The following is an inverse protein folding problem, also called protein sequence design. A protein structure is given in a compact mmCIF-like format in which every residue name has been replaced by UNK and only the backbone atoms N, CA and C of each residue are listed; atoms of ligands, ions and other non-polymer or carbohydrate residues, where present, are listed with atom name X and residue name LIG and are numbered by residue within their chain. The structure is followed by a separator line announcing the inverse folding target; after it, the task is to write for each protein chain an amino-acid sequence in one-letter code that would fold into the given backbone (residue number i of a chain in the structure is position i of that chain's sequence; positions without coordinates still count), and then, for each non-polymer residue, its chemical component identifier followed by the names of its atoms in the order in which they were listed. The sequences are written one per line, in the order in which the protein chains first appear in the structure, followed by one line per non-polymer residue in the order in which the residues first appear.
data_IF_154165032144
#
_entry.id   IF_154165032144
#
_cell.length_a   1.000
_cell.length_b   1.000
_cell.length_c   1.000
_cell.angle_alpha   90.00
_cell.angle_beta   90.00
_cell.angle_gamma   90.00
#
_symmetry.space_group_name_H-M   'P 1'
#
loop_
_entity.id
_entity.type
_entity.pdbx_description
1 polymer ?
#
# COMPACT_ATOMS: atom_id res chain seq x y z
N UNK A 1 17.30 -30.42 7.65
CA UNK A 1 18.07 -28.82 6.74
C UNK A 1 18.27 -27.87 7.83
N UNK A 2 19.10 -27.16 7.42
CA UNK A 2 19.63 -26.14 8.91
C UNK A 2 18.75 -24.82 7.51
N UNK A 3 18.57 -23.65 8.17
CA UNK A 3 18.01 -22.17 7.77
C UNK A 3 18.60 -21.02 8.29
N UNK A 4 19.64 -20.58 7.38
CA UNK A 4 20.37 -19.50 8.15
C UNK A 4 19.14 -18.13 7.70
N UNK A 5 19.67 -16.66 8.59
CA UNK A 5 18.91 -16.11 8.96
C UNK A 5 19.15 -14.72 8.83
N UNK A 6 18.92 -13.67 7.77
CA UNK A 6 19.64 -12.36 7.84
C UNK A 6 18.43 -11.36 7.97
N UNK A 7 19.08 -10.50 8.65
CA UNK A 7 18.04 -9.38 8.66
C UNK A 7 19.11 -8.25 8.67
N UNK A 8 19.07 -7.05 7.84
CA UNK A 8 19.65 -5.32 7.84
C UNK A 8 21.41 -5.98 7.59
N UNK A 9 21.11 -7.19 6.08
CA UNK A 9 22.83 -7.13 6.11
C UNK A 9 23.24 -8.52 7.06
N UNK A 10 22.57 -8.68 8.19
CA UNK A 10 23.69 -9.53 9.13
C UNK A 10 23.02 -10.97 9.24
N UNK A 11 23.71 -11.68 9.48
CA UNK A 11 23.33 -13.16 9.97
C UNK A 11 23.23 -12.82 11.42
N UNK A 12 21.86 -13.37 11.56
CA UNK A 12 21.12 -13.46 12.61
C UNK A 12 21.40 -14.96 12.86
N UNK A 13 21.59 -15.78 12.74
CA UNK A 13 21.94 -17.09 13.29
C UNK A 13 21.22 -17.78 12.33
N UNK A 14 21.41 -19.63 12.88
CA UNK A 14 20.96 -20.67 11.72
C UNK A 14 19.94 -21.72 12.81
N UNK A 15 19.22 -21.94 11.97
CA UNK A 15 18.25 -22.56 12.80
C UNK A 15 17.46 -23.81 11.95
N UNK A 16 17.35 -24.68 12.89
CA UNK A 16 16.65 -26.43 11.83
C UNK A 16 15.06 -25.75 11.72
N UNK A 17 14.54 -26.30 10.59
CA UNK A 17 13.70 -26.06 10.05
C UNK A 17 12.50 -25.82 11.09
N UNK A 18 12.25 -26.77 12.08
CA UNK A 18 10.83 -27.07 13.27
C UNK A 18 11.22 -25.37 13.70
N UNK A 19 12.39 -24.86 14.39
CA UNK A 19 12.86 -23.72 14.91
C UNK A 19 12.50 -22.71 13.91
N UNK A 20 12.90 -22.80 13.48
CA UNK A 20 12.73 -21.67 11.81
C UNK A 20 11.18 -21.33 11.57
N UNK A 21 10.66 -22.14 11.46
CA UNK A 21 8.95 -21.90 11.07
C UNK A 21 7.87 -21.69 12.33
N UNK A 22 8.53 -21.96 13.52
CA UNK A 22 7.97 -21.35 14.87
C UNK A 22 8.31 -20.02 14.86
N UNK A 23 9.82 -19.94 14.68
CA UNK A 23 9.80 -18.47 14.79
C UNK A 23 8.75 -17.55 13.81
N UNK A 24 9.33 -17.89 12.84
CA UNK A 24 8.30 -17.56 11.61
C UNK A 24 6.62 -17.46 11.75
N UNK A 25 6.18 -17.99 12.53
CA UNK A 25 4.98 -18.14 13.00
C UNK A 25 4.70 -17.17 14.45
N UNK A 26 5.56 -16.97 14.82
CA UNK A 26 5.85 -16.43 15.90
C UNK A 26 6.03 -15.28 16.38
N UNK A 27 6.48 -14.75 15.10
CA UNK A 27 6.74 -13.54 14.33
C UNK A 27 7.98 -12.73 14.76
N UNK A 28 8.86 -13.65 15.21
CA UNK A 28 9.92 -13.41 15.61
C UNK A 28 11.23 -13.27 14.37
N UNK A 29 11.20 -14.12 13.32
CA UNK A 29 11.15 -13.68 12.02
C UNK A 29 10.29 -13.02 11.38
N UNK A 30 10.32 -11.99 10.68
CA UNK A 30 9.77 -11.04 9.95
C UNK A 30 9.48 -11.40 8.14
N UNK A 31 8.62 -11.47 7.60
CA UNK A 31 8.42 -11.56 6.45
C UNK A 31 9.18 -11.27 5.45
N UNK A 32 10.07 -9.93 5.71
CA UNK A 32 10.82 -9.01 5.15
C UNK A 32 12.33 -10.02 5.21
N UNK A 33 12.33 -10.59 6.46
CA UNK A 33 13.93 -10.81 6.98
C UNK A 33 13.99 -12.03 5.47
N UNK A 34 15.66 -12.40 5.17
CA UNK A 34 16.26 -12.85 4.16
C UNK A 34 16.52 -14.48 5.13
N UNK A 35 16.55 -15.59 4.41
CA UNK A 35 17.02 -16.69 4.71
C UNK A 35 17.77 -17.38 3.45
N UNK A 36 18.18 -18.21 3.31
CA UNK A 36 19.15 -19.29 3.04
C UNK A 36 19.16 -20.52 3.62
N UNK A 37 19.51 -21.60 2.44
CA UNK A 37 19.27 -22.71 2.85
C UNK A 37 20.17 -23.71 2.00
N UNK A 38 21.28 -24.57 2.06
CA UNK A 38 21.74 -25.65 1.34
C UNK A 38 21.39 -25.59 0.08
N UNK A 39 22.05 -25.26 -1.16
CA UNK A 39 21.33 -25.13 -2.55
C UNK A 39 20.53 -24.60 -3.27
N UNK A 40 20.65 -23.75 -2.26
CA UNK A 40 20.17 -21.95 -2.85
C UNK A 40 21.43 -20.89 -3.45
N UNK A 41 21.62 -20.69 -4.50
CA UNK A 41 22.63 -19.43 -5.19
C UNK A 41 22.78 -18.30 -4.18
N UNK A 42 21.50 -18.04 -4.23
CA UNK A 42 21.05 -16.92 -3.44
C UNK A 42 20.51 -16.60 -1.76
N UNK A 43 20.55 -15.61 -0.59
CA UNK A 43 19.72 -15.42 -0.43
C UNK A 43 18.15 -14.47 -0.87
N UNK A 44 17.24 -15.35 0.02
CA UNK A 44 15.51 -15.05 -0.24
C UNK A 44 14.85 -14.78 0.73
N UNK A 45 13.88 -14.08 0.90
CA UNK A 45 12.84 -13.53 1.23
C UNK A 45 12.12 -14.17 2.26
N UNK A 46 11.92 -14.46 3.38
CA UNK A 46 10.71 -15.28 4.02
C UNK A 46 9.30 -15.20 4.15
N UNK A 47 9.11 -14.16 2.87
CA UNK A 47 7.86 -14.26 2.20
C UNK A 47 7.71 -15.46 1.31
N UNK A 48 8.88 -15.64 0.81
CA UNK A 48 8.96 -16.77 -0.24
C UNK A 48 8.16 -17.97 0.08
N UNK A 49 9.10 -18.32 1.27
CA UNK A 49 8.84 -19.00 2.33
C UNK A 49 6.92 -19.97 2.12
N UNK A 50 6.25 -18.58 2.23
CA UNK A 50 5.13 -19.07 2.48
C UNK A 50 4.18 -19.21 1.33
N UNK A 51 4.45 -19.81 -0.03
CA UNK A 51 3.86 -20.31 -1.04
C UNK A 51 3.79 -22.05 -1.04
N UNK A 52 4.78 -22.31 -0.43
CA UNK A 52 5.24 -24.10 -0.84
C UNK A 52 3.65 -25.10 -0.27
N UNK A 53 2.80 -24.64 0.56
CA UNK A 53 1.47 -25.37 0.66
C UNK A 53 0.70 -25.71 -0.78
N UNK A 54 1.45 -26.54 -1.71
CA UNK A 54 0.97 -27.68 -2.73
C UNK A 54 2.52 -27.51 -3.46
N UNK A 55 2.49 -28.72 -3.61
CA UNK A 55 3.12 -29.67 -4.56
C UNK A 55 4.19 -29.03 -5.26
N UNK A 56 5.80 -29.10 -4.99
CA UNK A 56 6.51 -28.88 -6.24
C UNK A 56 7.82 -29.69 -4.87
N UNK A 57 8.49 -30.68 -5.57
CA UNK A 57 9.95 -31.21 -4.67
C UNK A 57 11.21 -29.80 -5.15
N UNK A 58 11.30 -29.38 -3.76
CA UNK A 58 12.30 -28.52 -3.75
C UNK A 58 13.88 -28.65 -4.68
N UNK A 59 13.44 -28.37 -5.70
CA UNK A 59 15.16 -28.33 -6.90
C UNK A 59 16.29 -28.20 -6.47
N UNK A 60 16.42 -29.23 -5.65
CA UNK A 60 18.39 -29.16 -4.87
C UNK A 60 19.49 -28.96 -6.23
N UNK A 61 19.64 -27.16 -6.62
CA UNK A 61 20.42 -26.65 -7.41
C UNK A 61 22.38 -27.17 -6.86
N UNK A 62 22.46 -28.04 -7.38
CA UNK A 62 23.66 -28.67 -7.08
C UNK A 62 24.83 -26.96 -6.81
N UNK A 63 25.14 -26.77 -5.60
CA UNK A 63 26.41 -25.85 -5.67
C UNK A 63 26.41 -25.04 -4.66
N UNK A 64 26.16 -24.90 -3.50
CA UNK A 64 27.55 -24.49 -2.24
C UNK A 64 26.78 -24.63 -0.77
N UNK A 65 28.14 -25.25 -0.72
CA UNK A 65 28.41 -25.74 1.26
C UNK A 65 28.13 -24.59 2.08
N UNK A 66 28.14 -23.45 1.86
CA UNK A 66 28.40 -22.22 2.26
C UNK A 66 27.76 -21.11 2.10
N UNK A 67 26.98 -20.49 2.72
CA UNK A 67 26.34 -19.24 2.53
C UNK A 67 26.99 -18.11 1.88
N UNK A 68 26.64 -17.46 0.98
CA UNK A 68 26.69 -16.38 -0.21
C UNK A 68 27.49 -15.44 1.05
N UNK A 69 28.06 -14.55 1.18
CA UNK A 69 28.53 -13.31 1.99
C UNK A 69 27.32 -12.74 1.37
N UNK A 70 26.76 -11.78 2.00
CA UNK A 70 25.30 -11.17 1.96
C UNK A 70 26.23 -10.22 1.24
N UNK A 71 26.16 -9.80 -0.09
CA UNK A 71 25.91 -8.92 -1.00
C UNK A 71 24.74 -8.14 -0.55
N UNK A 72 24.79 -6.98 0.38
CA UNK A 72 23.83 -5.75 0.00
C UNK A 72 23.62 -5.60 -1.46
N UNK A 73 22.31 -6.04 -1.75
CA UNK A 73 22.08 -5.92 -2.71
C UNK A 73 22.01 -4.12 -2.89
N UNK A 74 22.69 -3.96 -4.30
CA UNK A 74 23.01 -2.59 -4.66
C UNK A 74 22.15 -1.65 -5.05
N UNK A 75 21.03 -1.43 -3.89
CA UNK A 75 20.49 -0.49 -3.62
C UNK A 75 21.24 0.99 -3.26
N UNK A 76 22.63 1.38 -4.39
CA UNK A 76 23.22 2.11 -4.66
C UNK A 76 23.11 2.45 -6.21
N UNK A 77 22.03 3.54 -6.50
CA UNK A 77 22.20 4.40 -7.26
C UNK A 77 21.74 5.35 -6.91
N UNK A 78 21.28 5.92 -5.48
CA UNK A 78 21.16 7.07 -5.31
C UNK A 78 22.93 7.54 -5.46
N UNK A 79 23.33 8.32 -6.41
CA UNK A 79 22.52 9.66 -7.22
C UNK A 79 22.31 10.03 -8.42
N UNK A 80 22.51 9.00 -8.82
CA UNK A 80 22.61 9.49 -10.71
C UNK A 80 21.25 9.29 -11.24
N UNK A 81 19.97 8.59 -10.66
CA UNK A 81 18.56 9.06 -10.64
C UNK A 81 18.07 10.30 -10.08
N UNK A 82 18.79 10.31 -8.93
CA UNK A 82 18.31 11.54 -8.01
C UNK A 82 18.65 13.08 -9.68
N UNK A 83 19.94 12.83 -9.76
CA UNK A 83 20.04 13.86 -10.88
C UNK A 83 19.42 13.68 -12.00
N UNK A 84 19.10 12.46 -12.52
CA UNK A 84 17.86 12.31 -13.71
C UNK A 84 16.63 12.67 -13.21
N UNK A 85 16.38 12.50 -12.75
CA UNK A 85 14.84 12.47 -11.59
C UNK A 85 14.77 14.97 -11.59
N UNK A 86 15.71 15.40 -11.02
CA UNK A 86 16.17 16.51 -10.72
C UNK A 86 15.85 17.31 -11.90
N UNK A 87 16.83 17.12 -12.84
CA UNK A 87 16.67 17.00 -13.97
C UNK A 87 16.07 17.24 -15.25
N UNK A 88 14.95 16.35 -15.23
CA UNK A 88 13.55 16.20 -15.49
C UNK A 88 12.65 17.08 -14.91
N UNK A 89 12.63 16.82 -13.71
CA UNK A 89 11.64 18.04 -12.65
C UNK A 89 12.09 19.76 -13.12
N UNK A 90 12.85 19.61 -13.61
CA UNK A 90 13.67 20.74 -14.15
C UNK A 90 13.34 21.27 -15.18
N UNK A 91 13.17 20.33 -16.14
CA UNK A 91 12.83 20.57 -17.47
C UNK A 91 11.32 20.77 -17.47
N UNK A 92 10.55 19.83 -16.79
CA UNK A 92 9.28 19.89 -16.83
C UNK A 92 8.79 21.25 -16.19
N UNK A 93 9.40 21.83 -15.17
CA UNK A 93 8.92 22.94 -14.22
C UNK A 93 9.32 24.36 -15.29
N UNK A 94 10.72 24.15 -16.07
CA UNK A 94 10.82 25.02 -17.04
C UNK A 94 10.13 25.01 -17.99
N UNK A 95 9.78 24.39 -18.70
CA UNK A 95 8.39 24.01 -19.99
C UNK A 95 7.24 24.72 -19.04
N UNK A 96 6.76 24.13 -17.90
CA UNK A 96 5.76 24.63 -17.46
C UNK A 96 5.75 26.23 -17.03
N UNK A 97 6.60 26.65 -16.33
CA UNK A 97 6.76 28.08 -16.23
C UNK A 97 6.90 29.12 -17.42
N UNK A 98 7.11 29.14 -18.41
CA UNK A 98 7.18 29.58 -19.57
C UNK A 98 5.66 29.19 -20.51
N UNK A 99 4.92 28.61 -19.72
CA UNK A 99 3.92 28.41 -20.21
C UNK A 99 2.98 28.85 -18.79
N UNK A 100 3.67 29.65 -17.77
CA UNK A 100 2.57 29.62 -16.57
C UNK A 100 2.16 31.56 -16.63
N UNK A 101 1.27 31.78 -17.78
CA UNK A 101 0.77 32.54 -17.52
C UNK A 101 -0.71 32.53 -18.15
N UNK A 102 -1.79 32.07 -17.51
CA UNK A 102 -3.66 31.99 -17.74
C UNK A 102 -4.43 30.90 -17.39
N UNK A 103 -5.19 31.02 -16.53
CA UNK A 103 -6.42 30.42 -16.09
C UNK A 103 -5.74 28.63 -15.83
N UNK A 104 -6.41 28.69 -14.44
CA UNK A 104 -7.89 28.72 -13.77
C UNK A 104 -9.00 27.36 -14.46
N UNK A 105 -8.96 26.42 -13.79
CA UNK A 105 -9.76 25.37 -14.34
C UNK A 105 -9.15 23.74 -14.39
N UNK A 106 -8.98 23.23 -13.60
CA UNK A 106 -8.86 21.81 -13.67
C UNK A 106 -10.02 21.30 -12.81
N UNK A 107 -11.35 21.72 -12.30
CA UNK A 107 -12.70 20.90 -11.89
C UNK A 107 -13.18 20.56 -12.76
N UNK A 108 -12.96 19.70 -14.12
CA UNK A 108 -13.85 19.52 -14.80
C UNK A 108 -13.68 18.10 -15.47
N UNK A 109 -12.65 16.82 -15.24
CA UNK A 109 -12.88 15.56 -15.67
C UNK A 109 -13.59 15.06 -14.44
N UNK A 110 -13.60 14.69 -13.01
CA UNK A 110 -14.81 14.42 -12.43
C UNK A 110 -16.36 14.96 -12.88
N UNK A 111 -16.27 15.68 -13.03
CA UNK A 111 -17.99 16.02 -13.40
C UNK A 111 -19.00 15.11 -14.33
N UNK A 112 -18.40 14.68 -14.89
CA UNK A 112 -18.90 13.61 -15.87
C UNK A 112 -19.37 12.17 -15.55
N UNK A 113 -18.09 11.90 -15.14
CA UNK A 113 -18.76 10.25 -14.25
C UNK A 113 -19.92 10.56 -13.51
N UNK A 114 -19.31 11.92 -12.14
CA UNK A 114 -20.40 12.26 -11.10
C UNK A 114 -21.94 11.77 -11.34
N UNK A 115 -22.15 12.14 -13.02
CA UNK A 115 -23.60 12.39 -13.35
C UNK A 115 -24.19 11.10 -13.66
N UNK A 116 -24.10 9.85 -13.30
CA UNK A 116 -25.01 8.76 -13.93
C UNK A 116 -24.45 7.83 -12.74
N UNK A 117 -24.81 7.95 -11.41
CA UNK A 117 -24.46 7.51 -9.93
C UNK A 117 -26.24 7.57 -9.29
N UNK A 118 -27.08 8.12 -9.46
CA UNK A 118 -28.29 8.37 -9.26
C UNK A 118 -28.39 6.84 -9.35
N UNK A 119 -28.54 6.39 -8.52
CA UNK A 119 -29.51 5.06 -7.97
C UNK A 119 -28.84 4.33 -7.40
N UNK A 120 -27.87 4.34 -6.63
CA UNK A 120 -27.17 3.56 -5.43
C UNK A 120 -27.85 3.57 -3.95
N UNK A 121 -28.76 3.13 -3.66
CA UNK A 121 -29.52 3.41 -2.60
C UNK A 121 -28.46 3.85 -1.10
N UNK A 122 -28.42 4.69 -0.60
CA UNK A 122 -27.59 4.89 0.25
C UNK A 122 -28.45 3.90 1.79
N UNK A 123 -27.52 3.14 1.88
CA UNK A 123 -27.88 2.65 3.33
C UNK A 123 -27.37 2.57 4.45
N UNK A 124 -28.35 2.64 5.79
CA UNK A 124 -27.58 2.49 7.12
C UNK A 124 -27.01 1.29 7.05
N UNK A 125 -25.74 1.78 7.85
CA UNK A 125 -25.07 0.73 8.12
C UNK A 125 -23.57 0.73 6.88
N UNK A 126 -23.64 1.48 5.99
CA UNK A 126 -22.57 1.44 4.94
C UNK A 126 -20.95 2.06 5.39
N UNK A 127 -20.37 1.71 5.23
CA UNK A 127 -19.02 2.98 5.53
C UNK A 127 -18.70 3.50 5.43
N UNK A 128 -18.02 4.77 5.79
CA UNK A 128 -17.34 6.16 5.19
C UNK A 128 -16.39 5.71 3.60
N UNK A 129 -15.81 4.72 3.34
CA UNK A 129 -15.69 4.33 2.04
C UNK A 129 -16.31 4.35 1.10
N UNK A 130 -17.51 3.45 1.30
CA UNK A 130 -18.41 3.19 0.19
C UNK A 130 -18.73 4.46 0.21
N UNK A 131 -19.21 4.60 0.97
CA UNK A 131 -20.18 6.15 0.94
C UNK A 131 -19.59 7.31 -0.28
N UNK A 132 -18.29 7.48 0.03
CA UNK A 132 -17.29 7.99 -1.12
C UNK A 132 -16.83 7.47 -2.23
N UNK A 133 -17.36 6.40 -2.56
CA UNK A 133 -17.31 5.41 -3.58
C UNK A 133 -18.25 6.07 -4.28
N UNK A 134 -19.50 5.98 -3.79
CA UNK A 134 -20.75 6.11 -4.40
C UNK A 134 -21.20 7.76 -4.66
N UNK A 135 -20.97 8.85 -3.83
CA UNK A 135 -21.20 9.80 -3.93
C UNK A 135 -20.54 10.85 -4.06
N UNK A 136 -18.84 10.45 -4.16
CA UNK A 136 -17.39 10.87 -3.84
C UNK A 136 -17.27 11.74 -2.91
N UNK A 137 -16.71 12.77 -2.72
CA UNK A 137 -16.28 13.13 -1.68
C UNK A 137 -16.93 14.22 -0.82
N UNK A 138 -17.47 14.51 0.21
CA UNK A 138 -18.29 15.20 0.41
C UNK A 138 -17.74 16.76 0.32
N UNK A 139 -18.42 17.68 0.79
CA UNK A 139 -18.46 19.19 0.52
C UNK A 139 -17.91 19.81 1.94
N UNK A 140 -18.06 18.97 2.76
CA UNK A 140 -17.84 19.51 4.43
C UNK A 140 -18.02 18.10 5.23
N UNK A 141 -17.05 18.31 5.97
CA UNK A 141 -17.14 16.90 6.93
C UNK A 141 -16.97 17.70 8.25
N UNK A 142 -17.33 17.35 9.32
CA UNK A 142 -17.82 18.21 10.60
C UNK A 142 -17.06 17.06 11.50
N UNK A 143 -16.48 17.03 12.59
CA UNK A 143 -16.22 15.87 13.35
C UNK A 143 -17.02 16.46 14.62
N UNK A 144 -18.01 15.79 15.06
CA UNK A 144 -18.50 15.72 16.30
C UNK A 144 -17.92 14.91 17.58
N UNK A 145 -18.04 15.61 18.86
CA UNK A 145 -17.08 14.88 19.85
C UNK A 145 -17.27 13.57 20.17
N UNK A 146 -16.11 12.57 20.17
CA UNK A 146 -16.11 11.18 19.55
C UNK A 146 -15.70 10.77 18.71
N UNK A 147 -16.42 9.79 18.08
CA UNK A 147 -16.35 9.35 16.62
C UNK A 147 -17.35 9.37 16.04
N UNK A 148 -18.17 10.40 15.87
CA UNK A 148 -19.48 11.12 15.33
C UNK A 148 -19.02 11.79 14.15
N UNK A 149 -19.26 11.92 13.45
CA UNK A 149 -18.82 12.42 11.71
C UNK A 149 -20.00 12.96 10.73
N UNK A 150 -20.16 14.09 11.06
CA UNK A 150 -21.57 15.06 10.02
C UNK A 150 -20.78 15.15 8.49
N UNK A 151 -21.76 14.92 7.57
CA UNK A 151 -20.68 15.28 6.22
C UNK A 151 -22.06 15.64 5.37
N UNK A 152 -21.53 16.84 4.67
CA UNK A 152 -22.84 17.92 4.12
C UNK A 152 -22.18 17.23 2.70
N UNK A 153 -23.16 16.95 1.55
CA UNK A 153 -23.20 16.65 0.47
C UNK A 153 -23.92 17.92 -0.39
N UNK A 154 -23.64 18.89 -0.96
CA UNK A 154 -24.77 19.82 -1.91
C UNK A 154 -24.95 19.12 -3.11
N UNK A 155 -26.28 18.36 -3.09
CA UNK A 155 -26.69 17.83 -4.11
C UNK A 155 -27.86 19.08 -5.06
N UNK A 156 -28.37 18.30 -6.27
CA UNK A 156 -29.51 19.56 -7.37
C UNK A 156 -30.35 19.32 -6.07
N UNK A 157 -31.13 18.64 -5.44
CA UNK A 157 -31.72 18.68 -4.83
C UNK A 157 -32.17 19.49 -3.30
N UNK A 158 -30.74 20.15 -3.15
CA UNK A 158 -30.72 20.32 -1.58
C UNK A 158 -29.21 19.98 -1.25
N UNK A 159 -28.87 20.09 0.30
CA UNK A 159 -27.97 20.00 0.63
C UNK A 159 -28.30 18.53 1.55
N UNK A 160 -27.49 17.42 1.13
CA UNK A 160 -27.39 15.82 2.00
C UNK A 160 -26.64 15.78 3.05
N UNK A 161 -27.24 15.70 4.65
CA UNK A 161 -26.43 15.43 5.39
C UNK A 161 -26.59 13.83 5.78
N UNK A 162 -24.96 13.27 6.31
CA UNK A 162 -25.08 11.68 6.38
C UNK A 162 -24.18 12.09 7.99
N UNK A 163 -24.72 11.46 8.60
CA UNK A 163 -24.06 10.99 10.28
C UNK A 163 -23.44 9.78 10.04
N UNK A 164 -21.90 9.66 10.38
CA UNK A 164 -21.51 8.76 11.04
C UNK A 164 -21.01 8.25 12.25
N UNK A 165 -20.66 7.24 12.88
CA UNK A 165 -20.32 7.18 14.13
C UNK A 165 -19.25 5.74 13.77
N UNK A 166 -18.40 5.75 14.47
CA UNK A 166 -17.06 4.86 14.20
C UNK A 166 -17.22 4.37 12.75
N UNK A 167 -17.15 5.56 11.57
CA UNK A 167 -16.96 5.05 10.19
C UNK A 167 -18.01 4.75 9.47
N UNK A 168 -18.93 4.70 10.21
CA UNK A 168 -20.44 3.78 9.69
C UNK A 168 -21.58 4.75 9.60
N UNK A 169 -21.83 4.55 8.82
CA UNK A 169 -23.42 5.89 8.19
C UNK A 169 -24.28 4.85 9.18
N UNK A 170 -24.79 6.05 10.14
CA UNK A 170 -25.87 5.89 11.17
C UNK A 170 -27.50 6.86 10.58
N UNK A 171 -27.30 7.49 10.20
CA UNK A 171 -28.68 8.47 9.58
C UNK A 171 -28.33 9.66 8.30
N UNK A 172 -28.85 9.41 7.18
CA UNK A 172 -29.40 10.14 6.43
C UNK A 172 -30.66 11.09 6.49
N UNK A 173 -30.11 12.56 6.49
CA UNK A 173 -30.95 13.50 6.25
C UNK A 173 -31.14 14.36 5.27
N UNK A 174 -31.98 14.32 4.07
CA UNK A 174 -32.22 15.39 3.20
C UNK A 174 -33.12 16.36 3.20
N UNK A 175 -33.08 17.41 3.53
CA UNK A 175 -34.06 18.55 3.34
C UNK A 175 -34.85 18.62 1.70
#
# INVERSE_FOLDING_TARGET
MRFHVARDGAVMGEFEEQIFRNKVFSGEIRPSDLYWIPGFSNWRPVSEFRIARKTEPIVLDDGSAVPPAIQESRQRSAPALALVCIAVLALIFFVGMMTGKLRGGRTQHARIEAKTALAGEIRIGMSANEVISLLGQPTKIERVAGSKEQWTYEGPNGPAILHFENGVLRRVHSD
#
